data_IF_441063289881
#
_entry.id   IF_441063289881
#
_cell.length_a   1.000
_cell.length_b   1.000
_cell.length_c   1.000
_cell.angle_alpha   90.00
_cell.angle_beta   90.00
_cell.angle_gamma   90.00
#
_symmetry.space_group_name_H-M   'P 1'
#
loop_
_entity.id
_entity.type
_entity.pdbx_description
1 polymer ?
#
# COMPACT_ATOMS: atom_id res chain seq x y z
N UNK A 1 20.15 -13.02 13.19
CA UNK A 1 18.99 -12.58 12.66
C UNK A 1 17.84 -13.18 13.53
N UNK A 2 17.16 -12.32 14.38
CA UNK A 2 16.19 -12.46 15.45
C UNK A 2 15.17 -11.77 14.62
N UNK A 3 13.97 -13.02 14.32
CA UNK A 3 12.72 -12.68 13.62
C UNK A 3 12.05 -12.16 15.31
N UNK A 4 12.02 -11.03 14.82
CA UNK A 4 11.02 -10.01 16.03
C UNK A 4 9.29 -10.26 15.29
N UNK A 5 9.22 -11.51 15.40
CA UNK A 5 7.65 -11.90 15.40
C UNK A 5 7.32 -11.44 17.13
N UNK A 6 6.72 -10.42 17.58
CA UNK A 6 5.71 -9.79 18.86
C UNK A 6 5.13 -11.31 19.57
N UNK A 7 5.75 -11.77 20.13
CA UNK A 7 5.17 -13.25 20.87
C UNK A 7 3.36 -12.91 21.07
N UNK A 8 2.60 -13.98 21.27
CA UNK A 8 1.51 -14.06 21.38
C UNK A 8 0.91 -12.86 23.07
N UNK A 9 2.33 -12.64 23.30
CA UNK A 9 2.21 -12.36 24.95
C UNK A 9 1.99 -10.64 24.89
N UNK A 10 3.00 -10.46 23.92
CA UNK A 10 2.64 -9.02 23.32
C UNK A 10 1.54 -8.20 22.63
N UNK A 11 0.68 -9.04 22.09
CA UNK A 11 -0.43 -9.26 21.54
C UNK A 11 -1.52 -9.42 22.40
N UNK A 12 -1.15 -10.04 23.28
CA UNK A 12 -2.22 -10.15 24.84
C UNK A 12 -1.95 -9.02 25.61
N UNK A 13 -1.03 -8.69 25.69
CA UNK A 13 -0.29 -7.35 26.34
C UNK A 13 -1.41 -5.72 25.92
N UNK A 14 -1.30 -5.30 24.52
CA UNK A 14 -2.30 -4.92 23.97
C UNK A 14 -3.61 -5.20 23.93
N UNK A 15 -4.16 -6.44 24.07
CA UNK A 15 -5.29 -6.82 23.94
C UNK A 15 -5.98 -6.18 25.86
N UNK A 16 -4.74 -6.75 26.72
CA UNK A 16 -5.40 -6.58 28.20
C UNK A 16 -4.98 -5.20 28.75
N UNK A 17 -5.07 -3.82 28.12
CA UNK A 17 -5.11 -2.94 28.10
C UNK A 17 -6.71 -2.44 27.55
N UNK A 18 -7.17 -3.36 26.84
CA UNK A 18 -8.77 -3.16 26.30
C UNK A 18 -9.68 -3.83 27.57
N UNK A 19 -9.32 -4.21 28.71
CA UNK A 19 -10.10 -4.82 29.53
C UNK A 19 -10.20 -3.70 30.12
N UNK A 20 -10.46 -2.64 30.91
CA UNK A 20 -10.34 -1.86 31.93
C UNK A 20 -10.97 -0.24 31.74
N UNK A 21 -12.45 -0.40 31.44
CA UNK A 21 -13.50 0.91 31.70
C UNK A 21 -14.73 0.38 31.13
N UNK A 22 -15.91 0.65 32.57
CA UNK A 22 -16.76 0.80 32.25
C UNK A 22 -17.60 1.90 32.69
N UNK A 23 -18.87 2.06 31.47
CA UNK A 23 -20.25 2.78 31.33
C UNK A 23 -19.89 4.18 31.25
N UNK A 24 -20.16 5.00 30.13
CA UNK A 24 -20.68 5.97 29.77
C UNK A 24 -22.05 5.95 28.87
N UNK A 25 -23.44 5.78 29.55
CA UNK A 25 -24.18 6.05 28.62
C UNK A 25 -24.88 6.95 28.23
N UNK A 26 -24.81 7.48 26.93
CA UNK A 26 -25.30 8.37 25.92
C UNK A 26 -26.57 8.20 24.95
N UNK A 27 -27.70 7.89 25.34
CA UNK A 27 -28.48 7.81 24.40
C UNK A 27 -29.30 9.02 23.27
N UNK A 28 -28.54 8.55 22.08
CA UNK A 28 -29.17 9.31 21.01
C UNK A 28 -30.16 8.56 19.65
N UNK A 29 -31.13 8.87 19.91
CA UNK A 29 -32.17 8.14 19.07
C UNK A 29 -31.73 8.47 17.56
N UNK A 30 -31.35 7.75 16.69
CA UNK A 30 -30.98 8.13 15.49
C UNK A 30 -32.20 7.30 14.58
N UNK A 31 -32.54 7.73 13.22
CA UNK A 31 -34.04 6.49 12.57
C UNK A 31 -33.44 5.68 11.81
N UNK A 32 -34.22 4.83 12.28
CA UNK A 32 -34.18 3.48 11.66
C UNK A 32 -33.15 3.02 10.62
N UNK A 33 -31.82 2.74 10.49
CA UNK A 33 -30.84 2.55 9.97
C UNK A 33 -30.64 0.52 9.92
N UNK A 34 -30.94 0.46 8.31
CA UNK A 34 -31.08 -0.92 7.76
C UNK A 34 -29.62 -1.25 7.90
N UNK A 35 -29.03 -2.10 8.36
CA UNK A 35 -27.95 -2.88 8.27
C UNK A 35 -27.89 -3.80 7.04
N UNK A 36 -26.77 -3.77 6.32
CA UNK A 36 -26.77 -4.79 5.15
C UNK A 36 -26.55 -6.35 6.09
N UNK A 37 -27.66 -7.15 5.52
CA UNK A 37 -27.47 -8.71 6.10
C UNK A 37 -27.10 -8.70 7.42
N UNK A 38 -28.31 -8.73 8.07
CA UNK A 38 -28.07 -9.20 9.78
C UNK A 38 -27.08 -10.65 10.22
N UNK A 39 -26.60 -11.48 9.15
CA UNK A 39 -26.53 -12.26 9.31
C UNK A 39 -24.86 -13.14 8.66
N UNK A 40 -23.65 -12.35 8.98
CA UNK A 40 -22.71 -12.71 8.34
C UNK A 40 -21.29 -12.83 9.99
N UNK A 41 -22.29 -14.23 10.44
CA UNK A 41 -21.45 -15.07 11.37
C UNK A 41 -20.68 -16.46 10.81
N UNK A 42 -18.96 -16.24 10.99
CA UNK A 42 -18.64 -17.94 11.14
C UNK A 42 -19.19 -18.29 12.11
N UNK A 43 -20.18 -19.54 11.88
CA UNK A 43 -20.09 -20.54 13.24
C UNK A 43 -19.36 -20.91 14.39
N UNK A 44 -19.80 -19.88 15.36
CA UNK A 44 -18.56 -19.50 16.60
C UNK A 44 -19.48 -19.10 17.31
N UNK A 45 -19.03 -19.17 18.78
CA UNK A 45 -18.85 -18.41 19.74
C UNK A 45 -18.32 -16.76 19.58
N UNK A 46 -19.18 -15.56 19.57
CA UNK A 46 -18.65 -14.39 19.68
C UNK A 46 -17.48 -13.90 20.21
N UNK A 47 -16.45 -13.60 19.99
CA UNK A 47 -15.17 -13.52 20.17
C UNK A 47 -14.56 -11.98 20.32
N UNK A 48 -15.32 -11.18 19.63
CA UNK A 48 -15.61 -9.89 19.84
C UNK A 48 -15.29 -9.04 20.98
N UNK A 49 -14.54 -8.18 21.12
CA UNK A 49 -14.30 -7.54 22.69
C UNK A 49 -14.08 -5.78 21.88
N UNK A 50 -15.15 -4.94 22.68
CA UNK A 50 -14.41 -3.68 22.69
C UNK A 50 -13.17 -3.30 22.61
N UNK A 51 -12.72 -1.60 21.61
CA UNK A 51 -11.65 -0.99 21.95
C UNK A 51 -12.00 0.00 22.95
N UNK A 52 -11.38 -0.03 23.62
CA UNK A 52 -11.55 1.77 24.71
C UNK A 52 -9.74 1.69 25.13
N UNK A 53 -9.33 2.65 25.01
CA UNK A 53 -9.29 3.93 24.39
C UNK A 53 -9.46 4.07 22.93
N UNK A 54 -10.13 4.38 22.02
CA UNK A 54 -9.97 3.93 20.68
C UNK A 54 -8.85 5.29 19.67
N UNK A 55 -8.79 5.67 20.74
CA UNK A 55 -7.49 7.23 20.09
C UNK A 55 -5.86 6.38 20.20
N UNK A 56 -5.53 5.83 20.80
CA UNK A 56 -4.04 4.90 20.30
C UNK A 56 -4.16 4.41 19.14
N UNK A 57 -2.82 4.33 18.35
CA UNK A 57 -2.48 3.48 17.17
C UNK A 57 -3.12 2.57 17.31
N UNK A 58 -3.32 1.53 16.37
CA UNK A 58 -4.01 1.40 15.19
C UNK A 58 -5.53 2.06 15.04
N UNK A 59 -5.85 1.95 16.63
CA UNK A 59 -7.46 2.26 16.56
C UNK A 59 -7.86 3.69 15.66
N UNK A 60 -6.78 4.80 16.10
CA UNK A 60 -7.31 5.93 15.68
C UNK A 60 -7.32 6.09 14.31
N UNK A 61 -6.80 5.43 13.75
CA UNK A 61 -6.73 5.54 12.31
C UNK A 61 -7.75 4.58 11.43
N UNK A 62 -8.79 4.00 12.24
CA UNK A 62 -10.20 3.32 11.66
C UNK A 62 -11.33 4.19 12.04
N UNK A 63 -12.32 4.30 11.22
CA UNK A 63 -13.35 4.85 11.36
C UNK A 63 -14.80 4.53 10.71
N UNK A 64 -15.50 5.17 11.66
CA UNK A 64 -16.88 4.63 10.81
C UNK A 64 -17.68 5.58 9.70
N UNK A 65 -18.41 4.92 9.26
CA UNK A 65 -19.15 5.41 8.11
C UNK A 65 -20.55 5.36 7.91
N UNK A 66 -21.40 6.41 7.85
CA UNK A 66 -22.55 6.85 7.64
C UNK A 66 -22.51 6.70 6.60
N UNK A 67 -23.67 5.53 5.63
CA UNK A 67 -23.38 5.88 3.90
C UNK A 67 -24.89 6.14 4.16
N UNK A 68 -25.41 6.95 2.65
CA UNK A 68 -26.68 7.58 1.95
C UNK A 68 -26.44 7.04 0.48
N UNK A 69 -27.58 6.30 0.51
CA UNK A 69 -27.71 5.83 -0.75
C UNK A 69 -28.68 6.76 -1.82
N UNK A 70 -28.65 6.85 -3.18
CA UNK A 70 -29.62 8.04 -3.80
C UNK A 70 -30.96 7.34 -4.14
N UNK A 71 -31.65 6.52 -3.09
CA UNK A 71 -33.05 6.18 -2.69
C UNK A 71 -33.02 6.81 -0.90
N UNK A 72 -31.86 7.55 -0.07
CA UNK A 72 -32.11 8.01 0.45
C UNK A 72 -31.98 6.93 1.77
N UNK A 73 -31.65 5.77 1.53
CA UNK A 73 -31.58 4.34 2.19
C UNK A 73 -30.19 5.25 2.84
N UNK A 74 -30.04 4.51 4.42
CA UNK A 74 -29.06 4.26 5.38
C UNK A 74 -28.13 3.50 5.44
N UNK A 75 -26.74 3.33 5.30
CA UNK A 75 -26.18 2.03 5.81
C UNK A 75 -24.94 2.51 6.74
N UNK A 76 -24.40 1.66 7.79
CA UNK A 76 -23.51 1.97 8.36
C UNK A 76 -22.31 1.02 7.71
N UNK A 77 -20.57 1.52 7.84
CA UNK A 77 -19.70 0.69 7.07
C UNK A 77 -18.35 1.06 8.13
N UNK A 78 -17.37 0.56 7.66
CA UNK A 78 -16.06 0.86 8.31
C UNK A 78 -15.14 1.38 7.58
N UNK A 79 -14.05 2.05 7.75
CA UNK A 79 -13.02 2.52 6.86
C UNK A 79 -11.85 2.61 7.69
N UNK A 80 -10.59 2.98 6.74
CA UNK A 80 -9.48 2.85 7.97
C UNK A 80 -8.28 3.81 6.75
N UNK A 81 -7.40 4.82 7.20
CA UNK A 81 -6.68 5.34 6.93
C UNK A 81 -5.48 4.36 6.44
N UNK A 82 -5.08 4.68 5.56
CA UNK A 82 -3.77 4.66 4.93
C UNK A 82 -2.60 5.64 4.44
N UNK A 83 -1.35 5.24 4.83
CA UNK A 83 -0.60 6.63 4.46
C UNK A 83 0.04 6.15 2.80
N UNK A 84 -0.05 6.89 1.80
CA UNK A 84 0.57 6.80 0.27
C UNK A 84 1.24 8.12 -0.25
N UNK A 85 2.25 8.09 -0.75
CA UNK A 85 3.39 9.18 -0.80
C UNK A 85 3.11 9.97 -1.90
N UNK A 86 3.45 10.89 -1.71
CA UNK A 86 3.25 12.11 -2.75
C UNK A 86 1.59 12.45 -3.18
N UNK A 87 1.22 12.06 -2.58
CA UNK A 87 -0.39 12.50 -2.55
C UNK A 87 -1.13 14.20 -1.61
N UNK A 88 -1.80 14.45 -1.62
CA UNK A 88 -2.31 15.70 -1.12
C UNK A 88 -3.52 15.81 -0.35
N UNK A 89 -4.26 14.46 0.11
CA UNK A 89 -5.47 14.27 0.13
C UNK A 89 -5.53 13.09 1.26
N UNK A 90 -6.18 13.02 1.91
CA UNK A 90 -5.77 11.64 3.17
C UNK A 90 -7.02 10.71 2.35
N UNK A 91 -6.25 9.45 2.22
CA UNK A 91 -6.59 7.89 1.57
C UNK A 91 -7.28 7.33 3.13
N UNK A 92 -8.57 7.23 2.65
CA UNK A 92 -9.49 6.29 3.57
C UNK A 92 -10.05 5.19 2.68
N UNK A 93 -9.53 3.87 3.09
CA UNK A 93 -9.88 2.68 2.28
C UNK A 93 -10.74 2.07 2.64
N UNK A 94 -12.03 1.44 1.99
CA UNK A 94 -13.36 0.73 2.12
C UNK A 94 -13.31 0.00 1.33
N UNK A 95 -14.58 -0.91 1.75
CA UNK A 95 -14.74 -2.12 0.66
C UNK A 95 -15.78 -0.79 -0.64
N UNK A 96 -15.89 -1.72 -1.57
CA UNK A 96 -16.15 -0.66 -2.79
C UNK A 96 -18.07 -0.97 -2.71
N UNK A 97 -18.70 -1.86 -2.05
CA UNK A 97 -20.15 -2.00 -1.73
C UNK A 97 -20.48 -0.49 -0.49
N UNK A 98 -19.42 -0.11 -0.28
CA UNK A 98 -19.82 1.12 1.08
C UNK A 98 -19.56 2.01 0.13
N UNK A 99 -18.95 2.65 -1.11
CA UNK A 99 -19.24 3.78 -2.10
C UNK A 99 -20.10 3.72 -3.11
N UNK A 100 -20.30 2.28 -4.03
CA UNK A 100 -21.10 2.19 -4.91
C UNK A 100 -22.22 0.80 -4.89
N UNK A 101 -23.58 1.28 -4.79
CA UNK A 101 -24.35 0.82 -4.79
C UNK A 101 -24.24 0.13 -5.73
N UNK A 102 -23.83 -1.28 -6.06
CA UNK A 102 -24.14 -2.04 -7.42
C UNK A 102 -25.80 -2.38 -7.72
N UNK A 103 -26.21 -2.73 -6.97
CA UNK A 103 -27.92 -2.70 -7.29
C UNK A 103 -29.12 -1.38 -8.03
N UNK A 104 -28.33 -0.34 -7.02
CA UNK A 104 -28.71 1.05 -7.69
C UNK A 104 -28.10 1.85 -8.91
N UNK A 105 -26.60 1.07 -9.46
CA UNK A 105 -25.61 1.67 -10.24
C UNK A 105 -25.24 2.73 -10.34
N UNK A 106 -25.50 2.96 -8.97
CA UNK A 106 -24.45 4.62 -8.63
C UNK A 106 -23.81 5.16 -7.77
N UNK A 107 -22.91 5.87 -7.50
CA UNK A 107 -21.98 6.27 -5.93
C UNK A 107 -23.64 6.36 -5.13
N UNK A 108 -22.63 6.09 -3.92
CA UNK A 108 -23.18 6.77 -2.48
C UNK A 108 -23.29 8.27 -2.26
N UNK A 109 -24.74 9.01 -2.69
CA UNK A 109 -25.17 10.46 -2.56
C UNK A 109 -23.78 11.08 -1.37
N UNK A 110 -23.76 10.65 -0.32
CA UNK A 110 -22.97 10.99 0.81
C UNK A 110 -22.41 10.11 1.80
N UNK A 111 -21.56 10.30 2.03
CA UNK A 111 -20.71 9.83 3.19
C UNK A 111 -20.37 10.46 4.45
N UNK A 112 -20.85 10.34 5.91
CA UNK A 112 -20.17 10.93 6.72
C UNK A 112 -18.99 10.01 7.36
N UNK A 113 -17.82 10.28 7.50
CA UNK A 113 -16.56 9.78 8.04
C UNK A 113 -16.25 10.31 9.47
N UNK A 114 -16.09 9.25 10.27
CA UNK A 114 -15.94 9.77 11.84
C UNK A 114 -15.02 8.62 11.95
N UNK A 115 -13.80 9.60 13.16
CA UNK A 115 -12.45 8.86 13.56
C UNK A 115 -12.77 9.13 15.02
N UNK A 116 -11.90 8.36 15.83
CA UNK A 116 -12.28 8.32 16.84
C UNK A 116 -11.49 9.84 17.36
N UNK A 117 -12.42 10.12 18.66
CA UNK A 117 -11.71 11.78 19.14
C UNK A 117 -12.08 13.05 17.47
N UNK A 118 -12.60 13.04 17.02
CA UNK A 118 -12.44 13.76 15.57
C UNK A 118 -13.90 14.06 14.97
N UNK A 119 -13.67 15.57 14.77
CA UNK A 119 -15.20 15.98 14.06
C UNK A 119 -15.43 14.91 12.87
N UNK A 120 -16.37 14.91 12.56
CA UNK A 120 -17.00 14.27 11.09
C UNK A 120 -17.01 14.69 9.72
N UNK A 121 -16.23 14.38 9.04
CA UNK A 121 -16.18 14.70 7.66
C UNK A 121 -17.26 13.79 6.77
N UNK A 122 -17.86 15.16 5.52
CA UNK A 122 -18.54 14.29 5.01
C UNK A 122 -17.96 14.78 3.51
N UNK A 123 -18.49 13.92 2.39
CA UNK A 123 -18.02 13.66 1.61
C UNK A 123 -19.20 13.09 0.22
N UNK A 124 -18.90 14.05 -1.15
CA UNK A 124 -19.94 13.46 -2.02
C UNK A 124 -19.65 12.18 -2.66
N UNK A 125 -19.81 12.68 -4.32
CA UNK A 125 -19.67 11.43 -5.37
C UNK A 125 -18.69 11.55 -5.57
N UNK A 126 -18.00 12.73 -5.91
CA UNK A 126 -16.77 12.95 -6.29
C UNK A 126 -15.37 12.67 -5.35
N UNK A 127 -15.24 12.64 -4.30
CA UNK A 127 -14.69 12.05 -3.43
C UNK A 127 -14.55 10.62 -2.99
N UNK A 128 -15.08 9.79 -3.85
CA UNK A 128 -15.42 8.37 -3.43
C UNK A 128 -15.00 7.73 -4.69
N UNK A 129 -14.36 5.64 -4.25
CA UNK A 129 -13.98 5.69 -5.85
C UNK A 129 -14.24 4.29 -5.35
N UNK A 130 -14.75 3.40 -6.16
CA UNK A 130 -14.96 2.00 -6.60
C UNK A 130 -13.79 1.03 -7.29
N UNK A 131 -13.74 -0.17 -7.16
CA UNK A 131 -12.94 -0.76 -8.69
C UNK A 131 -13.83 -0.81 -9.68
N UNK A 132 -13.19 -0.54 -10.74
CA UNK A 132 -14.17 -0.85 -12.06
C UNK A 132 -14.63 -2.15 -12.47
N UNK A 133 -14.13 -3.45 -12.13
CA UNK A 133 -14.24 -4.50 -11.59
C UNK A 133 -15.97 -4.50 -10.91
N UNK A 134 -15.84 -4.30 -10.35
CA UNK A 134 -16.89 -4.24 -9.05
C UNK A 134 -18.11 -3.18 -9.38
N UNK A 135 -17.42 -2.32 -9.98
CA UNK A 135 -18.95 -1.37 -11.07
C UNK A 135 -19.74 -1.86 -11.74
N UNK A 136 -18.52 -2.69 -12.79
CA UNK A 136 -18.76 -3.53 -14.07
C UNK A 136 -19.80 -5.13 -13.67
N UNK A 137 -18.68 -5.58 -12.89
CA UNK A 137 -19.75 -7.11 -12.71
C UNK A 137 -20.56 -7.26 -11.32
N UNK A 138 -19.61 -6.28 -10.53
CA UNK A 138 -19.70 -6.88 -8.92
C UNK A 138 -19.15 -7.99 -8.59
N UNK A 139 -17.61 -7.66 -8.70
CA UNK A 139 -16.60 -9.11 -8.96
C UNK A 139 -16.21 -8.51 -7.08
N UNK A 140 -16.46 -9.41 -6.86
CA UNK A 140 -15.55 -9.82 -4.72
C UNK A 140 -14.31 -9.39 -5.15
N UNK A 141 -13.67 -10.11 -5.78
CA UNK A 141 -12.32 -9.95 -5.70
C UNK A 141 -11.28 -8.91 -5.46
N UNK A 142 -12.31 -7.26 -6.12
CA UNK A 142 -12.12 -6.31 -6.07
C UNK A 142 -13.13 -5.21 -5.48
N UNK A 143 -14.17 -6.01 -4.45
CA UNK A 143 -14.67 -5.04 -3.59
C UNK A 143 -14.28 -4.21 -2.75
N UNK A 144 -13.29 -3.32 -3.37
CA UNK A 144 -12.55 -2.02 -2.47
C UNK A 144 -13.38 -0.63 -3.21
N UNK A 145 -12.98 0.11 -2.16
CA UNK A 145 -12.99 1.26 -2.80
C UNK A 145 -12.00 2.29 -1.47
N UNK A 146 -12.43 3.78 -1.89
CA UNK A 146 -11.49 4.71 -1.41
C UNK A 146 -12.57 6.02 -1.66
N UNK A 147 -12.30 6.31 -0.12
CA UNK A 147 -12.99 7.89 -0.01
C UNK A 147 -11.82 8.85 0.41
N UNK A 148 -11.97 9.91 -0.17
CA UNK A 148 -10.69 10.72 -0.60
C UNK A 148 -11.39 12.40 0.61
N UNK A 149 -10.26 12.53 1.90
CA UNK A 149 -10.65 13.31 2.68
C UNK A 149 -9.93 14.92 2.36
N UNK A 150 -10.53 16.01 2.64
CA UNK A 150 -9.12 17.14 2.41
C UNK A 150 -8.31 17.34 3.38
N UNK A 151 -7.28 17.68 3.28
CA UNK A 151 -5.98 17.42 3.56
C UNK A 151 -5.26 16.10 3.89
N UNK A 152 -3.70 16.63 3.77
CA UNK A 152 -2.68 15.16 4.35
C UNK A 152 -3.10 14.83 5.56
N UNK A 153 -2.55 14.02 5.48
CA UNK A 153 -1.97 12.78 6.82
C UNK A 153 -0.46 12.17 6.82
N UNK A 154 0.45 12.62 7.78
CA UNK A 154 1.60 11.58 7.73
C UNK A 154 1.48 10.34 8.64
N UNK A 155 0.19 10.33 9.30
CA UNK A 155 -0.30 8.75 10.02
C UNK A 155 -1.32 8.05 9.67
N UNK A 156 -1.27 6.81 9.51
CA UNK A 156 -2.35 5.87 8.97
C UNK A 156 -1.47 4.24 8.64
N UNK A 157 -2.43 3.43 8.79
CA UNK A 157 -1.79 2.17 8.46
C UNK A 157 -0.66 2.16 7.66
N UNK A 158 0.73 1.46 7.85
CA UNK A 158 1.44 0.84 6.31
C UNK A 158 0.40 0.24 5.95
N UNK A 159 0.66 -0.36 5.05
CA UNK A 159 0.26 -1.61 4.23
C UNK A 159 1.67 -2.26 2.94
N UNK A 160 1.27 -3.97 2.91
CA UNK A 160 2.18 -4.15 1.59
C UNK A 160 1.35 -5.56 0.63
N UNK A 161 1.88 -4.96 -0.64
CA UNK A 161 1.30 -5.96 -1.75
C UNK A 161 2.55 -6.93 -1.78
N UNK A 162 3.13 -7.29 -1.07
CA UNK A 162 3.87 -8.11 -1.34
C UNK A 162 4.43 -9.32 -0.42
N UNK A 163 4.12 -9.48 0.51
CA UNK A 163 4.13 -10.39 1.76
C UNK A 163 4.36 -11.52 0.78
N UNK A 164 5.12 -12.44 0.88
CA UNK A 164 5.09 -13.60 0.36
C UNK A 164 3.85 -14.91 0.93
N UNK A 165 3.72 -15.43 -0.33
CA UNK A 165 2.56 -16.24 -0.12
C UNK A 165 2.67 -17.28 0.97
N UNK A 166 3.70 -18.04 1.34
CA UNK A 166 4.04 -18.93 2.86
C UNK A 166 4.33 -17.61 3.76
N UNK A 167 4.68 -16.85 3.77
CA UNK A 167 4.15 -15.47 5.07
C UNK A 167 3.26 -15.55 5.42
N UNK A 168 1.68 -15.91 4.48
CA UNK A 168 0.30 -15.18 4.79
C UNK A 168 -0.21 -16.62 5.50
N UNK A 169 -0.08 -18.06 4.88
CA UNK A 169 -0.69 -19.35 5.41
C UNK A 169 -0.76 -18.85 7.11
N UNK A 170 -1.54 -19.46 7.87
CA UNK A 170 -1.51 -19.20 9.69
C UNK A 170 -1.06 -18.41 10.34
N UNK A 171 -0.74 -16.94 8.86
CA UNK A 171 -0.49 -15.53 10.12
C UNK A 171 -2.29 -15.03 10.70
N UNK A 172 -1.89 -15.17 11.96
CA UNK A 172 -2.30 -14.10 12.89
C UNK A 172 -2.74 -12.70 12.24
N UNK A 173 -4.05 -12.42 11.90
CA UNK A 173 -4.87 -11.42 11.45
C UNK A 173 -6.03 -10.64 12.42
N UNK A 174 -5.85 -9.69 12.75
CA UNK A 174 -6.53 -8.70 13.45
C UNK A 174 -7.70 -7.81 12.33
N UNK A 175 -8.70 -7.87 12.90
CA UNK A 175 -10.13 -7.03 12.29
C UNK A 175 -10.41 -6.69 13.32
N UNK A 176 -10.75 -5.05 12.74
CA UNK A 176 -11.64 -4.07 13.44
C UNK A 176 -12.03 -2.79 12.93
N UNK A 177 -13.65 -2.55 13.65
CA UNK A 177 -14.46 -1.98 13.06
C UNK A 177 -15.51 -1.57 13.50
N UNK A 178 -16.77 -1.08 13.21
CA UNK A 178 -17.88 -0.86 13.65
C UNK A 178 -18.87 -1.59 13.40
N UNK A 179 -19.02 -2.68 14.40
CA UNK A 179 -20.19 -3.58 13.73
C UNK A 179 -21.77 -3.24 13.85
N UNK A 180 -22.93 -3.31 13.10
CA UNK A 180 -24.25 -3.09 13.34
C UNK A 180 -24.73 -3.67 14.50
N UNK A 181 -24.33 -4.99 15.07
CA UNK A 181 -24.68 -5.09 16.29
C UNK A 181 -24.94 -5.07 17.80
N UNK A 182 -23.74 -3.98 17.62
CA UNK A 182 -23.56 -3.28 19.07
C UNK A 182 -23.80 -1.74 19.03
N UNK A 183 -23.74 -1.14 19.87
CA UNK A 183 -23.86 0.46 20.61
C UNK A 183 -23.43 0.88 19.01
N UNK A 184 -24.01 2.19 18.32
CA UNK A 184 -23.05 3.04 17.32
C UNK A 184 -22.33 3.75 18.02
N UNK A 185 -21.47 3.70 17.19
CA UNK A 185 -20.43 4.61 17.64
C UNK A 185 -19.23 3.97 18.14
N UNK A 186 -19.29 2.50 18.86
CA UNK A 186 -18.33 1.87 19.79
C UNK A 186 -17.76 1.09 18.74
N UNK A 187 -16.44 0.92 18.84
CA UNK A 187 -15.14 0.18 18.07
C UNK A 187 -14.62 -1.32 18.38
N UNK A 188 -14.74 -2.33 17.59
CA UNK A 188 -15.15 -3.72 17.98
C UNK A 188 -13.64 -4.51 17.43
N UNK A 189 -12.76 -5.45 18.09
CA UNK A 189 -12.09 -5.91 17.62
C UNK A 189 -12.00 -7.46 17.71
N UNK A 190 -11.35 -8.12 16.91
CA UNK A 190 -11.45 -9.83 16.97
C UNK A 190 -10.13 -10.27 16.47
N UNK A 191 -9.31 -11.18 16.74
CA UNK A 191 -8.49 -11.76 15.83
C UNK A 191 -8.95 -13.14 15.40
N UNK A 192 -8.04 -13.74 14.34
CA UNK A 192 -8.19 -15.12 13.71
C UNK A 192 -7.02 -14.88 12.87
N UNK A 193 -7.38 -16.20 12.26
CA UNK A 193 -6.19 -16.83 10.79
C UNK A 193 -6.32 -17.03 9.88
N UNK A 194 -5.28 -16.43 9.31
CA UNK A 194 -5.59 -16.37 7.33
C UNK A 194 -5.64 -17.85 7.25
N UNK A 195 -6.90 -18.18 6.78
CA UNK A 195 -6.80 -19.97 6.21
C UNK A 195 -6.40 -20.62 4.93
N UNK A 196 -6.44 -19.59 3.64
CA UNK A 196 -6.30 -19.50 2.64
C UNK A 196 -6.00 -18.00 2.23
N UNK A 197 -5.29 -17.96 0.68
CA UNK A 197 -5.59 -16.77 -0.38
C UNK A 197 -5.67 -17.43 -1.07
N UNK A 198 -5.93 -16.71 -2.51
CA UNK A 198 -5.29 -16.38 -3.66
C UNK A 198 -4.89 -15.58 -4.61
N UNK A 199 -4.71 -14.84 -5.42
CA UNK A 199 -3.56 -13.60 -5.72
C UNK A 199 -4.63 -12.20 -5.14
N UNK A 200 -5.75 -12.59 -5.27
CA UNK A 200 -6.55 -11.13 -4.86
C UNK A 200 -7.36 -11.17 -4.11
N UNK A 201 -7.45 -12.49 -2.97
CA UNK A 201 -8.37 -13.05 -2.10
C UNK A 201 -7.53 -13.52 -0.81
N UNK A 202 -7.83 -13.25 0.12
CA UNK A 202 -7.85 -13.85 1.65
C UNK A 202 -8.82 -14.20 2.34
N UNK A 203 -9.08 -15.78 2.72
CA UNK A 203 -9.95 -16.39 3.21
C UNK A 203 -9.48 -16.05 4.84
N UNK A 204 -10.30 -16.46 5.95
CA UNK A 204 -10.03 -16.13 7.92
C UNK A 204 -10.78 -16.69 8.50
N UNK A 205 -11.25 -16.94 9.62
CA UNK A 205 -12.12 -17.31 10.73
C UNK A 205 -12.35 -16.38 11.77
N UNK A 206 -12.50 -15.24 11.74
CA UNK A 206 -13.30 -13.91 12.45
C UNK A 206 -14.36 -13.83 12.18
N UNK A 207 -15.12 -13.63 13.66
CA UNK A 207 -16.58 -13.42 14.10
C UNK A 207 -16.70 -12.13 13.17
N UNK A 208 -17.03 -11.86 11.90
CA UNK A 208 -17.48 -10.54 11.41
C UNK A 208 -19.15 -10.19 11.37
N UNK A 209 -19.99 -9.04 12.06
CA UNK A 209 -21.26 -8.92 10.89
C UNK A 209 -21.05 -7.71 10.64
N UNK A 210 -22.59 -7.00 10.10
CA UNK A 210 -22.85 -6.05 8.87
C UNK A 210 -22.47 -4.73 9.44
N UNK A 211 -21.83 -3.84 9.01
CA UNK A 211 -21.21 -2.56 9.63
C UNK A 211 -19.79 -2.94 9.52
N UNK A 212 -19.36 -3.76 9.70
CA UNK A 212 -17.55 -3.97 9.70
C UNK A 212 -17.02 -4.32 8.22
N UNK A 213 -17.99 -4.28 7.07
CA UNK A 213 -17.36 -4.26 5.90
C UNK A 213 -16.80 -3.07 5.54
N UNK A 214 -15.47 -3.03 5.13
CA UNK A 214 -14.72 -1.62 4.72
C UNK A 214 -13.56 -1.86 5.84
N UNK A 215 -13.69 -2.46 6.87
CA UNK A 215 -12.42 -2.60 7.84
C UNK A 215 -11.25 -3.31 7.64
N UNK A 216 -10.09 -2.28 8.21
CA UNK A 216 -9.03 -3.24 7.95
C UNK A 216 -8.55 -4.76 8.90
N UNK A 217 -8.22 -5.57 8.13
CA UNK A 217 -7.60 -6.82 8.27
C UNK A 217 -5.85 -6.13 7.76
N UNK A 218 -5.48 -6.95 9.40
CA UNK A 218 -4.36 -6.18 9.52
C UNK A 218 -3.23 -6.72 10.60
N UNK A 219 -1.79 -6.56 10.48
CA UNK A 219 -1.29 -7.59 11.63
C UNK A 219 0.18 -6.65 11.88
N UNK A 220 0.95 -6.90 12.23
CA UNK A 220 2.30 -6.41 12.70
C UNK A 220 3.40 -7.01 11.87
N UNK A 221 3.50 -6.42 11.11
CA UNK A 221 4.85 -6.65 9.88
C UNK A 221 5.02 -5.73 9.77
N UNK A 222 7.08 -6.17 9.51
CA UNK A 222 8.42 -5.50 9.22
C UNK A 222 8.36 -4.12 10.08
N UNK A 223 7.52 -4.42 11.76
CA UNK A 223 7.70 -3.15 12.77
C UNK A 223 6.92 -2.17 12.97
N UNK A 224 5.79 -2.70 12.05
CA UNK A 224 4.50 -1.45 12.08
C UNK A 224 3.23 -2.16 11.74
N UNK A 225 2.00 -1.58 11.73
CA UNK A 225 0.41 -1.90 11.97
C UNK A 225 0.54 -2.64 10.05
N UNK A 226 0.31 -3.47 9.62
CA UNK A 226 0.27 -3.42 8.40
C UNK A 226 -1.22 -3.81 7.80
N UNK A 227 -2.00 -3.11 7.06
CA UNK A 227 -3.38 -4.02 6.38
C UNK A 227 -2.61 -4.95 5.04
N UNK A 228 -3.43 -6.00 5.23
CA UNK A 228 -3.38 -7.24 4.38
C UNK A 228 -4.33 -7.01 3.33
N UNK A 229 -5.84 -6.94 3.53
CA UNK A 229 -7.03 -7.16 3.11
C UNK A 229 -7.87 -6.24 3.45
N UNK A 230 -9.02 -5.86 2.53
CA UNK A 230 -10.33 -5.07 3.35
C UNK A 230 -11.14 -6.04 3.44
N UNK A 231 -12.19 -5.64 4.70
CA UNK A 231 -12.95 -6.52 5.22
C UNK A 231 -14.53 -6.73 3.98
N UNK A 232 -14.78 -7.24 3.45
CA UNK A 232 -16.47 -7.00 2.18
C UNK A 232 -17.38 -8.20 2.48
N UNK A 233 -17.23 -9.31 2.96
CA UNK A 233 -17.82 -10.26 3.32
C UNK A 233 -17.52 -11.63 4.32
N UNK A 234 -18.79 -11.48 5.34
CA UNK A 234 -18.63 -12.78 5.79
C UNK A 234 -19.66 -13.63 6.11
N UNK A 235 -19.23 -14.78 5.34
CA UNK A 235 -19.65 -16.19 4.92
C UNK A 235 -19.12 -17.21 5.64
N UNK A 236 -18.88 -18.56 5.93
CA UNK A 236 -18.15 -19.09 6.03
C UNK A 236 -17.71 -19.91 4.77
N UNK A 237 -16.54 -19.99 5.02
CA UNK A 237 -15.08 -18.89 5.28
C UNK A 237 -15.44 -17.06 4.81
N UNK A 238 -15.41 -16.02 5.61
CA UNK A 238 -14.91 -15.21 5.29
C UNK A 238 -13.92 -14.72 4.96
N UNK A 239 -13.80 -13.89 3.66
CA UNK A 239 -13.31 -13.49 2.76
C UNK A 239 -13.18 -11.63 2.55
N UNK A 240 -11.88 -11.51 2.09
CA UNK A 240 -11.53 -10.27 1.79
C UNK A 240 -10.49 -9.65 0.78
N UNK A 241 -10.73 -9.28 0.02
CA UNK A 241 -9.96 -8.13 -1.30
C UNK A 241 -8.42 -8.42 -0.33
N UNK A 242 -7.59 -8.52 -1.10
CA UNK A 242 -6.29 -8.70 -0.71
C UNK A 242 -5.57 -7.07 -1.24
N UNK A 243 -4.68 -6.65 -0.51
CA UNK A 243 -3.76 -5.37 -0.70
C UNK A 243 -2.54 -5.92 -2.17
N UNK A 244 -3.25 -5.19 -3.24
CA UNK A 244 -2.31 -6.06 -4.54
C UNK A 244 -1.77 -4.46 -4.66
N UNK A 245 -0.26 -4.94 -5.84
CA UNK A 245 -0.01 -3.55 -6.28
C UNK A 245 -1.09 -2.81 -7.38
N UNK A 246 -2.00 -3.23 -7.41
CA UNK A 246 -3.08 -3.20 -8.70
C UNK A 246 -3.53 -2.42 -7.60
N UNK A 247 -4.30 -2.76 -6.88
CA UNK A 247 -4.98 -1.98 -6.00
C UNK A 247 -4.34 -0.38 -5.56
N UNK A 248 -3.24 -0.40 -4.85
CA UNK A 248 -2.55 0.69 -4.97
C UNK A 248 -2.27 1.61 -6.42
N UNK A 249 -2.07 1.09 -7.33
CA UNK A 249 -1.78 2.17 -8.38
C UNK A 249 -3.16 2.91 -8.80
N UNK A 250 -4.89 1.92 -8.64
CA UNK A 250 -5.89 2.62 -9.11
C UNK A 250 -5.87 3.84 -7.44
N UNK A 251 -5.65 3.70 -6.70
CA UNK A 251 -6.00 4.64 -5.47
C UNK A 251 -4.49 5.56 -5.39
N UNK A 252 -3.39 5.75 -5.74
CA UNK A 252 -2.52 6.92 -6.48
C UNK A 252 -2.72 7.06 -7.88
N UNK A 253 -3.27 6.48 -9.07
CA UNK A 253 -3.93 6.93 -10.14
C UNK A 253 -5.44 8.15 -9.31
N UNK A 254 -6.35 7.42 -9.04
CA UNK A 254 -6.98 8.45 -8.62
C UNK A 254 -6.67 9.85 -7.68
N UNK A 255 -5.75 9.68 -7.06
CA UNK A 255 -5.32 10.88 -6.20
C UNK A 255 -4.65 11.66 -6.58
N UNK A 256 -3.58 11.33 -8.04
CA UNK A 256 -3.11 12.08 -8.90
C UNK A 256 -1.56 11.82 -8.42
N UNK A 257 -1.17 10.66 -7.90
CA UNK A 257 0.15 10.66 -7.24
C UNK A 257 1.45 9.75 -7.58
N UNK A 258 0.24 9.08 -8.91
CA UNK A 258 0.95 8.47 -10.19
C UNK A 258 1.23 9.48 -11.22
N UNK A 259 2.46 9.77 -11.04
CA UNK A 259 2.90 10.72 -12.34
C UNK A 259 4.48 10.24 -12.61
N UNK A 260 4.64 10.18 -13.78
CA UNK A 260 5.60 10.29 -14.74
C UNK A 260 7.12 10.74 -14.21
N UNK A 261 8.37 10.18 -13.28
CA UNK A 261 9.58 10.93 -13.30
C UNK A 261 10.44 10.08 -14.32
N UNK A 262 11.39 11.47 -14.57
CA UNK A 262 13.04 10.98 -14.73
C UNK A 262 13.72 10.63 -13.83
N UNK A 263 14.58 10.00 -13.98
CA UNK A 263 15.51 10.15 -12.72
C UNK A 263 17.04 10.66 -13.48
N UNK A 264 17.01 12.05 -13.19
CA UNK A 264 18.62 12.82 -13.15
C UNK A 264 19.68 12.24 -12.79
N UNK A 265 20.78 12.24 -13.20
CA UNK A 265 21.52 11.94 -12.04
C UNK A 265 22.25 12.84 -11.47
N UNK A 266 22.51 12.96 -10.26
CA UNK A 266 23.07 13.68 -9.08
C UNK A 266 24.86 13.55 -9.66
N UNK A 267 25.67 13.24 -10.08
CA UNK A 267 27.03 13.31 -10.27
C UNK A 267 26.91 13.90 -11.83
N UNK A 268 25.77 14.22 -12.68
CA UNK A 268 26.14 13.89 -14.05
C UNK A 268 24.63 15.18 -14.24
N UNK A 269 24.85 16.17 -14.35
CA UNK A 269 23.37 17.05 -13.99
C UNK A 269 22.27 17.02 -15.26
N UNK A 270 22.99 16.57 -16.36
CA UNK A 270 22.48 16.65 -18.03
C UNK A 270 22.24 15.27 -18.28
N UNK A 271 22.66 14.27 -17.32
CA UNK A 271 22.40 12.39 -18.15
C UNK A 271 20.96 12.11 -16.68
N UNK A 272 20.24 11.38 -17.94
CA UNK A 272 19.35 10.74 -17.03
C UNK A 272 19.54 8.91 -17.31
N UNK A 273 18.71 8.14 -16.38
CA UNK A 273 19.01 6.87 -16.80
C UNK A 273 17.75 6.80 -17.91
N UNK A 274 17.93 5.72 -18.77
CA UNK A 274 17.78 5.30 -19.74
C UNK A 274 16.81 3.54 -19.37
N UNK A 275 15.82 3.39 -20.03
CA UNK A 275 15.39 2.09 -20.35
C UNK A 275 15.04 1.49 -21.51
N UNK A 276 15.98 0.50 -22.15
CA UNK A 276 15.49 -0.19 -23.40
C UNK A 276 14.86 -1.27 -23.47
N UNK A 277 13.59 -1.52 -23.06
CA UNK A 277 13.11 -2.56 -22.85
C UNK A 277 12.55 -3.57 -24.05
N UNK A 278 13.09 -3.54 -25.16
CA UNK A 278 12.54 -3.73 -26.69
C UNK A 278 12.60 -5.40 -26.35
N UNK A 279 12.14 -5.72 -27.09
CA UNK A 279 11.83 -7.17 -26.93
C UNK A 279 11.59 -8.46 -25.59
N UNK A 280 11.85 -7.57 -24.49
CA UNK A 280 11.05 -8.12 -23.10
C UNK A 280 9.57 -8.34 -23.11
N UNK A 281 8.95 -9.41 -23.32
CA UNK A 281 7.66 -9.74 -23.37
C UNK A 281 7.33 -10.18 -21.98
N UNK A 282 7.91 -11.21 -21.66
CA UNK A 282 7.94 -12.31 -20.90
C UNK A 282 8.86 -12.71 -19.57
N UNK A 283 8.71 -12.96 -19.08
CA UNK A 283 9.66 -12.91 -17.67
C UNK A 283 10.67 -14.22 -18.24
N UNK A 284 11.98 -13.61 -18.19
CA UNK A 284 13.30 -14.51 -18.78
C UNK A 284 14.49 -14.49 -17.27
N UNK A 285 14.96 -15.31 -17.45
CA UNK A 285 15.93 -15.79 -16.90
C UNK A 285 17.74 -15.34 -17.87
N UNK A 286 18.26 -14.19 -17.52
CA UNK A 286 18.45 -13.41 -16.15
C UNK A 286 17.86 -12.36 -16.52
N UNK A 287 16.70 -11.74 -17.30
CA UNK A 287 16.47 -10.77 -17.34
C UNK A 287 16.45 -10.40 -19.03
N UNK A 288 16.40 -9.44 -19.07
CA UNK A 288 16.81 -8.88 -20.45
C UNK A 288 16.45 -7.15 -20.96
N UNK A 289 16.79 -7.00 -22.62
CA UNK A 289 16.60 -5.69 -22.68
C UNK A 289 17.98 -4.58 -22.22
N UNK A 290 18.19 -3.34 -22.44
CA UNK A 290 19.31 -3.27 -21.70
C UNK A 290 18.61 -1.56 -20.62
N UNK A 291 19.56 -1.11 -19.79
CA UNK A 291 19.64 0.05 -18.88
C UNK A 291 21.01 0.64 -19.10
N UNK A 292 21.14 1.61 -19.41
CA UNK A 292 22.04 2.87 -19.60
C UNK A 292 21.51 4.35 -19.39
N UNK A 293 22.36 5.27 -19.86
CA UNK A 293 22.20 6.63 -19.59
C UNK A 293 22.21 7.22 -21.18
N UNK A 294 21.13 8.44 -20.83
CA UNK A 294 21.18 9.07 -21.94
C UNK A 294 21.04 10.57 -21.75
N UNK A 295 21.98 11.31 -22.68
CA UNK A 295 21.93 12.82 -22.49
C UNK A 295 20.50 13.77 -22.94
N UNK A 296 20.20 14.71 -21.97
CA UNK A 296 18.66 15.61 -22.01
C UNK A 296 18.32 16.26 -23.27
N UNK A 297 17.33 16.14 -24.01
CA UNK A 297 15.97 16.27 -22.95
C UNK A 297 15.47 14.52 -22.36
N UNK A 298 14.71 14.55 -21.92
CA UNK A 298 14.14 13.14 -21.16
C UNK A 298 12.92 12.44 -22.14
N UNK A 299 12.63 11.69 -23.04
CA UNK A 299 12.14 11.14 -23.75
C UNK A 299 10.66 9.81 -22.68
N UNK A 300 10.30 9.06 -22.85
CA UNK A 300 9.65 8.24 -22.61
C UNK A 300 10.35 6.77 -22.09
N UNK A 301 11.67 7.05 -22.79
CA UNK A 301 12.71 5.90 -22.35
C UNK A 301 13.28 6.03 -21.19
N UNK A 302 13.60 6.97 -20.78
CA UNK A 302 13.97 8.00 -19.93
C UNK A 302 12.82 8.31 -18.63
N UNK A 303 11.96 7.79 -18.68
CA UNK A 303 10.47 8.23 -18.11
C UNK A 303 10.18 6.71 -17.22
N UNK A 304 9.81 6.87 -16.24
CA UNK A 304 9.59 5.64 -15.38
C UNK A 304 8.35 6.36 -14.34
N UNK A 305 7.28 5.41 -14.06
CA UNK A 305 6.46 5.26 -13.14
C UNK A 305 7.15 4.59 -11.77
N UNK A 306 7.23 5.19 -10.57
CA UNK A 306 7.98 4.66 -9.31
C UNK A 306 6.75 4.20 -8.59
N UNK A 307 5.94 2.55 -8.71
CA UNK A 307 4.89 1.96 -7.75
C UNK A 307 5.91 2.08 -6.51
N UNK A 308 5.10 2.35 -5.26
CA UNK A 308 4.89 1.81 -3.94
C UNK A 308 4.33 0.48 -4.33
N UNK A 309 5.12 -0.61 -3.44
CA UNK A 309 4.67 -1.68 -2.90
C UNK A 309 4.57 -2.18 -1.47
N UNK A 310 5.27 -1.40 -1.12
CA UNK A 310 4.85 -1.60 1.20
C UNK A 310 4.63 -0.13 0.85
N UNK A 311 4.34 0.33 2.45
CA UNK A 311 4.60 1.21 2.65
C UNK A 311 4.49 1.22 4.24
N UNK A 312 5.94 1.74 4.99
CA UNK A 312 6.08 1.48 6.80
C UNK A 312 6.00 3.08 6.89
N UNK A 313 5.29 3.66 8.09
CA UNK A 313 5.46 4.62 8.75
C UNK A 313 6.87 4.96 9.49
N UNK A 314 7.67 5.76 9.09
CA UNK A 314 8.93 5.09 9.80
C UNK A 314 8.71 6.39 10.88
N UNK A 315 9.42 5.63 12.24
CA UNK A 315 9.02 6.82 13.88
C UNK A 315 10.56 7.67 13.45
N UNK A 316 11.36 7.88 12.50
CA UNK A 316 12.07 8.52 12.17
C UNK A 316 11.84 9.40 11.21
N UNK A 317 12.32 10.70 11.12
CA UNK A 317 12.13 11.64 10.09
C UNK A 317 12.42 11.61 8.54
N UNK A 318 12.79 9.98 7.70
CA UNK A 318 13.21 9.58 6.68
C UNK A 318 11.82 8.47 6.35
N UNK A 319 11.03 8.79 5.56
CA UNK A 319 9.89 7.63 5.02
C UNK A 319 10.68 7.09 4.00
N UNK A 320 11.09 5.65 4.31
CA UNK A 320 11.58 4.89 3.62
C UNK A 320 11.14 4.06 2.96
N UNK A 321 10.05 3.48 1.52
CA UNK A 321 9.43 2.88 1.13
C UNK A 321 10.30 1.63 0.25
N UNK A 322 9.47 0.85 0.33
CA UNK A 322 9.58 -0.55 -1.13
C UNK A 322 8.85 -0.23 -2.31
N UNK A 323 9.40 -0.19 -3.22
CA UNK A 323 9.19 0.38 -4.56
C UNK A 323 9.49 -0.77 -6.09
N UNK A 324 8.74 -0.48 -6.92
CA UNK A 324 9.08 -0.82 -8.42
C UNK A 324 9.39 0.38 -9.56
N UNK A 325 10.09 -0.04 -10.46
CA UNK A 325 10.72 1.35 -11.06
C UNK A 325 9.90 0.26 -12.75
N UNK A 326 8.70 0.95 -13.15
CA UNK A 326 8.26 0.56 -14.39
C UNK A 326 8.61 1.66 -15.91
N UNK A 327 8.43 0.94 -16.66
CA UNK A 327 9.58 2.16 -17.57
C UNK A 327 7.80 2.45 -18.46
N UNK A 328 8.28 3.73 -18.64
CA UNK A 328 6.75 4.53 -19.21
C UNK A 328 6.71 3.98 -20.65
N UNK A 329 7.65 3.95 -21.29
CA UNK A 329 7.55 3.40 -22.94
C UNK A 329 7.30 1.18 -22.64
N UNK A 330 7.45 0.67 -21.81
CA UNK A 330 7.77 -0.46 -21.95
C UNK A 330 6.66 -0.85 -21.01
N UNK A 331 5.09 -0.87 -20.99
CA UNK A 331 4.86 -1.72 -20.28
C UNK A 331 5.07 -2.75 -19.81
N UNK A 332 4.79 -3.25 -18.43
CA UNK A 332 4.94 -4.36 -17.60
C UNK A 332 6.84 -4.75 -17.51
N UNK A 333 7.01 -3.81 -18.10
CA UNK A 333 8.89 -3.45 -18.10
C UNK A 333 9.74 -3.03 -16.79
N UNK A 334 9.81 -3.65 -16.32
CA UNK A 334 10.95 -3.34 -14.53
C UNK A 334 12.08 -3.47 -15.23
N UNK A 335 12.96 -2.12 -13.78
CA UNK A 335 14.24 -2.29 -13.28
C UNK A 335 14.63 -3.33 -12.78
N UNK A 336 15.40 -4.23 -13.50
CA UNK A 336 15.97 -5.32 -12.61
C UNK A 336 17.48 -4.89 -11.85
N UNK A 337 18.00 -5.76 -10.93
CA UNK A 337 19.30 -5.69 -10.55
C UNK A 337 19.71 -7.18 -10.18
N UNK A 338 20.92 -7.33 -10.54
CA UNK A 338 22.05 -8.54 -10.33
C UNK A 338 23.22 -8.24 -9.91
N UNK A 339 23.16 -8.28 -8.63
CA UNK A 339 24.75 -7.95 -7.59
C UNK A 339 25.10 -9.02 -7.01
N UNK A 340 25.19 -10.89 -7.61
CA UNK A 340 25.42 -11.68 -7.26
C UNK A 340 26.98 -11.45 -6.90
N UNK A 341 27.34 -12.49 -6.04
CA UNK A 341 28.74 -12.48 -6.00
C UNK A 341 29.23 -11.38 -5.36
N UNK A 342 29.13 -9.59 -5.19
CA UNK A 342 28.94 -8.56 -4.88
C UNK A 342 29.12 -8.57 -3.31
N UNK A 343 30.14 -8.61 -2.68
CA UNK A 343 30.71 -8.28 -1.45
C UNK A 343 31.63 -7.22 -0.82
N UNK A 344 31.85 -6.21 -2.00
CA UNK A 344 32.89 -5.22 -1.44
C UNK A 344 32.91 -3.88 -2.41
N UNK A 345 33.29 -3.11 -1.96
CA UNK A 345 32.85 -1.84 -2.77
C UNK A 345 33.94 -1.80 -3.83
N UNK A 346 33.68 -1.70 -5.27
CA UNK A 346 34.49 -1.24 -6.11
C UNK A 346 34.66 -0.39 -6.73
N UNK A 347 35.67 0.74 -7.24
CA UNK A 347 35.64 1.87 -8.12
C UNK A 347 34.48 1.92 -9.16
N UNK A 348 34.72 0.95 -10.24
CA UNK A 348 33.94 0.95 -11.18
C UNK A 348 32.27 0.44 -10.97
N UNK A 349 32.07 0.11 -9.90
CA UNK A 349 30.82 -0.85 -9.63
C UNK A 349 30.68 -2.35 -10.58
N UNK A 350 30.02 -3.00 -10.11
CA UNK A 350 29.60 -3.95 -10.55
C UNK A 350 28.53 -4.41 -10.56
N UNK A 351 28.00 -5.83 -10.97
CA UNK A 351 27.12 -6.33 -11.22
C UNK A 351 26.27 -6.02 -12.40
N UNK A 352 24.83 -6.36 -12.33
CA UNK A 352 24.11 -6.04 -14.04
C UNK A 352 22.90 -4.97 -13.38
N UNK A 353 22.64 -3.88 -14.06
CA UNK A 353 21.10 -3.45 -13.89
C UNK A 353 20.78 -3.53 -15.76
N UNK A 354 19.68 -4.60 -15.44
CA UNK A 354 18.88 -4.51 -16.96
C UNK A 354 17.12 -4.32 -16.35
N UNK A 355 16.42 -5.43 -17.48
CA UNK A 355 15.16 -5.01 -17.51
C UNK A 355 14.44 -6.41 -16.86
N UNK A 356 13.36 -6.99 -16.40
CA UNK A 356 12.77 -7.61 -16.56
C UNK A 356 10.90 -7.73 -16.88
N UNK A 357 10.50 -8.39 -17.48
CA UNK A 357 8.79 -7.98 -17.40
C UNK A 357 8.25 -9.10 -16.13
N UNK A 358 7.07 -8.49 -15.55
CA UNK A 358 6.81 -8.66 -14.35
C UNK A 358 7.84 -8.68 -13.23
N UNK A 359 7.13 -8.47 -12.37
CA UNK A 359 8.85 -8.68 -10.88
C UNK A 359 8.81 -9.50 -10.13
N UNK A 360 9.38 -9.69 -9.50
CA UNK A 360 10.20 -10.34 -8.02
C UNK A 360 11.28 -10.09 -7.12
N UNK A 361 11.83 -10.33 -6.52
CA UNK A 361 12.44 -9.78 -5.29
C UNK A 361 13.61 -9.03 -5.82
N UNK A 362 13.96 -8.82 -7.41
CA UNK A 362 15.51 -8.65 -7.79
C UNK A 362 15.15 -7.05 -8.23
N UNK A 363 13.64 -7.04 -8.60
CA UNK A 363 12.99 -5.53 -8.97
C UNK A 363 12.70 -4.74 -7.89
N UNK A 364 12.57 -5.85 -6.77
CA UNK A 364 12.36 -4.55 -5.80
C UNK A 364 13.58 -3.63 -4.98
N UNK A 365 12.93 -2.47 -4.85
CA UNK A 365 13.92 -0.93 -4.44
C UNK A 365 13.54 -0.35 -3.29
N UNK A 366 14.56 -0.53 -1.92
CA UNK A 366 14.09 0.79 -1.12
C UNK A 366 14.34 1.86 -2.03
N UNK A 367 13.13 2.67 -1.78
CA UNK A 367 13.77 4.69 -2.36
C UNK A 367 13.88 5.07 -0.72
N UNK A 368 15.07 5.96 -1.19
CA UNK A 368 15.58 6.49 0.37
C UNK A 368 15.67 8.27 -0.17
N UNK A 369 15.33 9.14 0.35
CA UNK A 369 15.12 10.31 0.25
C UNK A 369 16.58 10.92 1.15
N UNK A 370 17.77 11.18 0.11
CA UNK A 370 18.86 11.76 0.82
C UNK A 370 18.78 13.07 1.53
N UNK A 371 19.77 13.31 2.37
CA UNK A 371 20.22 14.71 3.03
C UNK A 371 20.07 16.19 2.16
N UNK A 372 20.79 15.97 0.83
CA UNK A 372 20.58 16.49 -0.35
C UNK A 372 19.20 17.06 -1.21
N UNK A 373 18.10 16.04 -0.52
CA UNK A 373 17.00 16.23 -1.34
C UNK A 373 16.91 15.57 -2.46
N UNK A 374 18.20 14.46 -2.77
CA UNK A 374 18.08 13.27 -3.97
C UNK A 374 17.37 12.48 -3.48
N UNK A 375 17.34 11.19 -4.21
CA UNK A 375 16.92 9.78 -3.99
C UNK A 375 17.90 8.81 -4.69
N UNK A 376 17.48 7.87 -3.67
CA UNK A 376 18.70 6.76 -3.65
C UNK A 376 17.90 5.08 -4.06
N UNK A 377 18.38 4.27 -4.70
CA UNK A 377 17.45 3.05 -4.65
C UNK A 377 18.37 1.62 -4.81
N UNK A 378 18.27 0.96 -2.99
CA UNK A 378 19.06 0.31 -2.99
C UNK A 378 18.02 -0.82 -2.71
N UNK A 379 18.62 -2.08 -3.74
CA UNK A 379 17.82 -3.52 -3.67
C UNK A 379 17.65 -4.25 -2.67
N UNK A 380 16.18 -4.56 -2.58
CA UNK A 380 15.54 -5.89 -1.51
C UNK A 380 16.74 -6.76 -1.38
N UNK A 381 16.89 -7.71 -2.41
CA UNK A 381 17.50 -8.73 -2.12
C UNK A 381 18.84 -8.93 -2.30
N UNK A 382 19.30 -7.74 -2.34
CA UNK A 382 20.87 -7.54 -2.32
C UNK A 382 20.88 -6.12 -1.36
N UNK A 383 20.70 -6.13 -0.13
CA UNK A 383 20.95 -4.69 0.83
C UNK A 383 21.73 -4.00 0.69
N UNK A 384 23.08 -4.27 0.66
CA UNK A 384 24.68 -3.74 0.25
C UNK A 384 24.50 -2.54 -0.75
N UNK A 385 23.01 -3.27 -2.06
CA UNK A 385 23.56 -2.47 -3.27
C UNK A 385 22.79 -1.63 -3.77
N UNK A 386 23.34 -0.61 -4.45
CA UNK A 386 22.88 0.22 -4.78
C UNK A 386 22.77 0.35 -6.58
N UNK A 387 21.81 0.86 -7.37
CA UNK A 387 21.93 1.81 -9.01
C UNK A 387 22.90 2.61 -8.73
N UNK A 388 23.59 2.65 -9.65
CA UNK A 388 25.25 3.56 -10.20
C UNK A 388 24.89 3.72 -11.52
N UNK A 389 25.13 4.93 -11.29
CA UNK A 389 24.96 5.87 -12.61
C UNK A 389 26.43 6.49 -13.31
N UNK A 390 26.80 5.82 -14.10
CA UNK A 390 28.30 6.16 -15.29
C UNK A 390 28.11 6.81 -15.81
N UNK A 391 27.95 8.35 -16.00
CA UNK A 391 28.04 9.27 -17.26
C UNK A 391 28.81 9.61 -17.74
N UNK A 392 29.68 9.23 -17.68
CA UNK A 392 31.47 9.83 -17.96
C UNK A 392 30.95 9.77 -19.66
N UNK A 393 31.20 10.76 -20.81
CA UNK A 393 31.17 10.93 -21.96
C UNK A 393 29.96 10.70 -22.52
N UNK A 394 29.08 10.75 -22.02
CA UNK A 394 27.85 10.95 -22.24
C UNK A 394 27.57 12.47 -22.26
N UNK A 395 27.53 13.17 -23.12
CA UNK A 395 27.73 14.88 -23.55
C UNK A 395 26.50 15.07 -24.32
N UNK A 396 25.86 14.28 -25.28
CA UNK A 396 25.21 14.55 -26.64
C UNK A 396 23.90 13.50 -26.28
N UNK A 397 22.82 13.57 -26.92
CA UNK A 397 22.02 12.64 -26.76
C UNK A 397 22.65 11.88 -28.31
N UNK A 398 22.51 10.39 -27.98
CA UNK A 398 23.03 9.47 -28.90
C UNK A 398 21.69 7.98 -29.19
N UNK A 399 21.87 7.71 -30.26
CA UNK A 399 20.95 6.24 -30.34
C UNK A 399 22.05 5.08 -30.40
N UNK A 400 21.92 4.29 -29.44
CA UNK A 400 20.98 3.93 -28.68
C UNK A 400 21.52 4.55 -27.03
N UNK A 401 21.54 5.77 -26.56
CA UNK A 401 22.17 6.30 -25.79
C UNK A 401 23.64 5.75 -25.17
N UNK A 402 24.21 6.07 -24.16
CA UNK A 402 25.23 5.40 -23.36
C UNK A 402 25.75 5.62 -21.92
N UNK A 403 27.26 5.72 -21.63
CA UNK A 403 27.34 5.49 -19.87
C UNK A 403 27.19 3.95 -19.83
N UNK A 404 27.14 3.71 -18.42
CA UNK A 404 27.08 2.33 -18.03
C UNK A 404 26.16 2.65 -16.51
N UNK A 405 25.05 1.48 -16.23
CA UNK A 405 24.49 1.62 -15.35
C UNK A 405 24.72 0.57 -14.60
N UNK A 406 25.20 0.41 -13.33
CA UNK A 406 25.20 -0.82 -13.03
C UNK A 406 25.42 -1.19 -11.55
N UNK A 407 25.65 -2.08 -10.50
CA UNK A 407 25.38 -1.75 -9.19
C UNK A 407 26.85 -1.01 -8.43
N UNK A 408 26.55 -0.63 -7.20
CA UNK A 408 28.02 -0.31 -6.43
C UNK A 408 27.35 -0.93 -4.39
N UNK A 409 28.56 -1.80 -4.27
CA UNK A 409 28.72 -2.06 -3.13
C UNK A 409 28.61 -1.15 -2.05
N UNK A 410 28.09 -1.22 -1.00
CA UNK A 410 28.58 -0.27 0.27
C UNK A 410 28.65 -0.96 1.58
N UNK A 411 29.56 -1.19 2.38
CA UNK A 411 29.82 -2.17 3.59
C UNK A 411 28.79 -1.66 4.62
N UNK A 412 28.81 -0.69 5.12
CA UNK A 412 27.45 -0.10 5.61
C UNK A 412 26.29 0.70 4.52
N UNK A 413 24.92 -0.19 4.42
CA UNK A 413 23.66 0.54 3.84
C UNK A 413 23.26 1.68 4.55
N UNK A 414 23.74 2.09 5.90
CA UNK A 414 22.67 3.23 6.38
C UNK A 414 23.92 4.65 6.51
N UNK A 415 24.66 4.47 5.88
CA UNK A 415 25.44 5.80 5.20
C UNK A 415 24.40 6.42 3.70
N UNK A 416 24.42 7.71 3.93
CA UNK A 416 24.14 8.36 2.48
C UNK A 416 24.71 7.92 1.46
N UNK A 417 24.27 7.41 -0.26
CA UNK A 417 24.47 7.44 -1.01
C UNK A 417 25.39 8.57 -1.41
N UNK A 418 26.36 7.96 -2.56
CA UNK A 418 27.52 9.01 -3.19
C UNK A 418 26.53 10.03 -4.35
N UNK A 419 27.10 10.48 -4.89
CA UNK A 419 26.39 11.14 -6.08
C UNK A 419 26.11 10.54 -7.35
N UNK A 420 26.74 9.39 -7.32
CA UNK A 420 26.80 8.36 -8.43
C UNK A 420 25.58 7.36 -8.23
N UNK A 421 25.21 6.94 -6.98
CA UNK A 421 23.85 6.46 -7.04
C UNK A 421 22.52 7.38 -6.23
N UNK A 422 22.89 8.30 -6.63
CA UNK A 422 21.75 9.33 -6.20
C UNK A 422 21.08 10.10 -7.57
N UNK A 423 19.52 10.08 -7.39
CA UNK A 423 18.98 10.99 -8.89
C UNK A 423 18.19 11.82 -8.11
N UNK A 424 17.56 12.69 -8.56
CA UNK A 424 16.17 14.22 -8.44
C UNK A 424 15.74 13.30 -9.88
N UNK A 425 14.51 13.37 -9.38
CA UNK A 425 13.08 12.85 -9.40
C UNK A 425 12.15 13.77 -10.09
N UNK A 426 12.32 14.20 -11.29
CA UNK A 426 11.66 14.90 -12.34
C UNK A 426 9.80 14.64 -12.82
N UNK A 427 9.24 15.14 -12.21
CA UNK A 427 7.87 15.01 -12.52
C UNK A 427 7.74 15.96 -14.14
N UNK A 428 7.03 14.89 -15.32
CA UNK A 428 6.49 15.24 -16.82
C UNK A 428 4.87 15.14 -17.19
#
# INVERSE_FOLDING_TARGET
MTNDVLTSLEILLAYKHARHCSRIKARMELPAVRGLSLLESASGKDTRVPVDPMTSPPYKWICSLLIESARGERFIGSGFKIHLPDVDRTAVVTSGHCTYMYEERTYATKITVTFPGRRAVTVGPNDIYASPEYINTGDKDHDYGLILLPGTSDDGFGWSAIIPDEELNNRTVINCGYPADRPIGTMWITDGVITSHTANRIYYKNVTVGGQSGSPFYTWYGGYWTVLAVHSYGRCPNFAPRFTREMISRFLERMNGLKKKSLRSVAFPHVYLRCDGTGVTRWERPGGGTVNCQYKPPSLWESFYIYPVEMAPSLASQTTYKVVIESAQFRHVFIRMDSQGMNHSMGPGGGEVNCQFTVSPWEFFYLRRETNGSYSFRNVQFPHCYIRLDGRGVDSCLEPGGGIVNCQYYDDPSIPASTWESFHLEVH
#
